data_IF_060677625683
#
_entry.id   IF_060677625683
#
_cell.length_a   1.000
_cell.length_b   1.000
_cell.length_c   1.000
_cell.angle_alpha   90.00
_cell.angle_beta   90.00
_cell.angle_gamma   90.00
#
_symmetry.space_group_name_H-M   'P 1'
#
loop_
_entity.id
_entity.type
_entity.pdbx_description
1 polymer ?
#
# COMPACT_ATOMS: atom_id res chain seq x y z
N UNK A 1 59.48 -0.70 9.36
CA UNK A 1 58.42 -0.05 9.32
C UNK A 1 56.75 -1.29 8.82
N UNK A 2 57.11 -2.57 8.29
CA UNK A 2 56.75 -3.30 7.74
C UNK A 2 56.08 -4.49 9.25
N UNK A 3 57.16 -4.41 10.54
CA UNK A 3 56.91 -5.26 11.42
C UNK A 3 56.23 -5.07 12.55
N UNK A 4 55.12 -3.93 12.38
CA UNK A 4 54.47 -3.38 13.19
C UNK A 4 52.53 -3.63 12.99
N UNK A 5 52.47 -4.38 11.70
CA UNK A 5 50.87 -4.56 11.25
C UNK A 5 50.69 -5.96 11.65
N UNK A 6 51.11 -6.45 13.32
CA UNK A 6 50.38 -7.63 13.97
C UNK A 6 48.68 -7.42 13.23
N UNK A 7 48.51 -8.19 12.40
CA UNK A 7 47.17 -7.81 12.43
C UNK A 7 46.89 -9.17 13.17
N UNK A 8 46.22 -9.14 14.29
CA UNK A 8 45.35 -10.36 15.18
C UNK A 8 44.65 -10.87 14.42
N UNK A 9 44.41 -12.49 14.07
CA UNK A 9 43.32 -12.71 13.27
C UNK A 9 42.20 -13.37 14.02
N UNK A 10 42.81 -13.41 15.43
CA UNK A 10 41.15 -13.74 16.54
C UNK A 10 41.13 -12.93 16.51
N UNK A 11 41.42 -11.40 16.59
CA UNK A 11 40.42 -10.69 17.15
C UNK A 11 39.34 -10.21 15.87
N UNK A 12 39.63 -10.23 14.46
CA UNK A 12 39.77 -9.84 13.41
C UNK A 12 38.51 -10.62 13.22
N UNK A 13 38.71 -12.00 13.54
CA UNK A 13 37.60 -13.44 12.83
C UNK A 13 36.13 -12.99 13.89
N UNK A 14 36.85 -13.01 15.14
CA UNK A 14 35.37 -12.16 16.18
C UNK A 14 34.77 -11.20 15.95
N UNK A 15 35.60 -9.93 15.76
CA UNK A 15 34.90 -9.17 15.25
C UNK A 15 33.74 -9.40 13.46
N UNK A 16 34.41 -10.05 12.67
CA UNK A 16 33.97 -10.70 11.39
C UNK A 16 32.32 -11.51 12.03
N UNK A 17 32.33 -12.61 12.88
CA UNK A 17 31.70 -13.11 13.47
C UNK A 17 30.20 -12.32 14.21
N UNK A 18 31.12 -11.42 14.50
CA UNK A 18 29.99 -10.77 15.41
C UNK A 18 28.96 -9.53 14.53
N UNK A 19 29.81 -9.30 13.36
CA UNK A 19 28.83 -8.12 12.67
C UNK A 19 27.72 -9.30 11.50
N UNK A 20 28.70 -10.91 10.99
CA UNK A 20 27.53 -11.70 10.11
C UNK A 20 26.42 -11.98 11.08
N UNK A 21 26.88 -12.37 12.62
CA UNK A 21 25.69 -12.99 13.50
C UNK A 21 24.44 -11.68 14.03
N UNK A 22 25.16 -10.26 14.40
CA UNK A 22 24.10 -8.87 14.31
C UNK A 22 23.10 -8.79 13.02
N UNK A 23 24.05 -9.12 11.77
CA UNK A 23 23.77 -8.81 10.17
C UNK A 23 22.53 -10.21 10.37
N UNK A 24 22.82 -11.24 10.62
CA UNK A 24 21.68 -12.31 10.39
C UNK A 24 20.88 -12.32 11.38
N UNK A 25 20.72 -11.80 12.65
CA UNK A 25 20.07 -12.11 13.53
C UNK A 25 18.57 -10.29 13.08
N UNK A 26 19.44 -9.33 12.63
CA UNK A 26 18.65 -8.43 11.85
C UNK A 26 17.59 -8.79 10.99
N UNK A 27 18.43 -9.55 10.13
CA UNK A 27 17.39 -9.69 8.89
C UNK A 27 17.06 -10.62 9.07
N UNK A 28 16.97 -11.30 10.12
CA UNK A 28 15.53 -12.74 10.64
C UNK A 28 14.85 -12.13 11.47
N UNK A 29 14.85 -11.37 12.36
CA UNK A 29 13.99 -10.16 13.05
C UNK A 29 13.14 -9.40 11.98
N UNK A 30 14.00 -8.67 10.98
CA UNK A 30 13.22 -7.65 10.54
C UNK A 30 12.08 -8.73 9.12
N UNK A 31 12.39 -9.89 9.05
CA UNK A 31 11.49 -10.30 7.82
C UNK A 31 10.45 -11.18 8.69
N UNK A 32 10.39 -11.82 10.20
CA UNK A 32 9.55 -11.86 11.08
C UNK A 32 9.00 -10.84 10.76
N UNK A 33 9.23 -9.36 11.72
CA UNK A 33 8.38 -8.12 11.56
C UNK A 33 7.45 -7.99 10.44
N UNK A 34 7.87 -8.06 9.42
CA UNK A 34 7.50 -7.49 8.36
C UNK A 34 6.68 -8.64 7.78
N UNK A 35 6.61 -10.07 8.05
CA UNK A 35 5.79 -11.14 7.87
C UNK A 35 4.32 -11.25 8.82
N UNK A 36 4.81 -11.03 10.58
CA UNK A 36 3.65 -10.67 11.17
C UNK A 36 2.75 -9.12 10.80
N UNK A 37 3.65 -7.93 10.41
CA UNK A 37 2.96 -6.91 10.10
C UNK A 37 2.17 -7.58 8.64
N UNK A 38 2.63 -7.83 7.82
CA UNK A 38 1.33 -8.45 6.90
C UNK A 38 0.20 -9.35 7.30
N UNK A 39 0.25 -10.36 7.71
CA UNK A 39 -0.61 -11.62 8.67
C UNK A 39 -1.63 -10.81 8.84
N UNK A 40 -0.90 -9.60 10.28
CA UNK A 40 -1.77 -8.39 11.24
C UNK A 40 -2.50 -7.54 10.31
N UNK A 41 -2.14 -7.26 9.29
CA UNK A 41 -2.93 -6.19 8.34
C UNK A 41 -3.60 -6.79 7.59
N UNK A 42 -3.45 -7.95 6.95
CA UNK A 42 -4.36 -8.50 6.61
C UNK A 42 -5.74 -9.05 7.20
N UNK A 43 -5.42 -9.45 8.24
CA UNK A 43 -6.20 -10.24 9.52
C UNK A 43 -6.75 -8.93 9.88
N UNK A 44 -6.63 -7.60 10.07
CA UNK A 44 -7.35 -6.68 10.24
C UNK A 44 -8.24 -6.08 8.70
N UNK A 45 -7.81 -5.94 7.94
CA UNK A 45 -8.39 -5.58 6.74
C UNK A 45 -9.65 -7.02 6.32
N UNK A 46 -9.66 -8.05 6.96
CA UNK A 46 -10.92 -8.78 6.49
C UNK A 46 -11.85 -9.06 7.90
N UNK A 47 -11.47 -8.37 9.12
CA UNK A 47 -11.83 -7.88 9.89
C UNK A 47 -13.26 -6.56 9.58
N UNK A 48 -11.97 -5.73 9.39
CA UNK A 48 -12.57 -4.48 8.74
C UNK A 48 -13.77 -4.89 7.36
N UNK A 49 -13.73 -5.39 6.98
CA UNK A 49 -14.54 -6.04 5.46
C UNK A 49 -15.58 -6.23 6.12
N UNK A 50 -15.62 -7.66 6.96
CA UNK A 50 -16.69 -7.93 7.78
C UNK A 50 -17.69 -7.11 8.11
N UNK A 51 -16.86 -6.44 9.17
CA UNK A 51 -17.68 -4.89 9.97
C UNK A 51 -18.02 -3.92 9.01
N UNK A 52 -17.75 -4.06 7.82
CA UNK A 52 -18.13 -3.04 5.95
C UNK A 52 -19.80 -3.49 6.03
N UNK A 53 -19.09 -4.74 5.78
CA UNK A 53 -20.51 -5.72 5.08
C UNK A 53 -21.86 -5.31 6.68
N UNK A 54 -21.35 -6.09 7.47
CA UNK A 54 -22.38 -5.83 8.46
C UNK A 54 -23.01 -4.59 8.53
N UNK A 55 -22.42 -3.30 8.61
CA UNK A 55 -23.14 -2.07 8.75
C UNK A 55 -23.94 -1.55 7.62
N UNK A 56 -23.17 -2.24 6.01
CA UNK A 56 -23.85 -1.97 4.94
C UNK A 56 -25.52 -2.88 5.14
N UNK A 57 -25.12 -3.71 5.51
CA UNK A 57 -26.51 -4.34 5.45
C UNK A 57 -27.80 -4.01 6.63
N UNK A 58 -27.28 -3.24 7.47
CA UNK A 58 -27.93 -2.85 8.47
C UNK A 58 -28.16 -1.02 8.62
N UNK A 59 -27.79 -0.59 7.64
CA UNK A 59 -27.40 0.65 7.40
C UNK A 59 -28.70 1.30 7.27
N UNK A 60 -29.98 0.93 7.27
CA UNK A 60 -31.37 1.59 6.89
C UNK A 60 -31.68 1.73 8.48
N UNK A 61 -31.60 0.33 9.37
CA UNK A 61 -31.92 0.45 10.87
C UNK A 61 -30.73 1.51 11.52
N UNK A 62 -29.04 1.55 11.31
CA UNK A 62 -28.14 2.15 12.00
C UNK A 62 -28.43 3.54 11.95
N UNK A 63 -28.94 3.89 10.22
CA UNK A 63 -29.43 5.25 9.89
C UNK A 63 -30.45 6.03 11.17
N UNK A 64 -31.09 4.84 11.23
CA UNK A 64 -32.66 6.08 12.01
C UNK A 64 -32.36 5.31 13.21
N UNK A 65 -31.33 4.58 13.91
CA UNK A 65 -31.37 4.45 15.41
C UNK A 65 -30.03 5.88 15.64
N UNK A 66 -29.22 6.30 14.48
CA UNK A 66 -28.33 7.33 15.09
C UNK A 66 -28.98 8.37 15.09
N UNK A 67 -30.09 8.62 13.97
CA UNK A 67 -31.00 9.89 13.81
C UNK A 67 -31.72 10.26 15.07
N UNK A 68 -32.34 9.06 15.61
CA UNK A 68 -32.91 9.09 16.34
C UNK A 68 -32.38 9.95 17.99
N UNK A 69 -31.04 8.62 18.40
CA UNK A 69 -30.10 9.40 19.45
C UNK A 69 -30.17 10.89 19.08
N UNK A 70 -29.60 11.46 18.28
CA UNK A 70 -28.79 12.43 17.74
C UNK A 70 -30.12 13.63 17.79
N UNK A 71 -31.21 13.81 17.69
CA UNK A 71 -32.21 14.31 17.54
C UNK A 71 -32.33 14.22 19.64
N UNK A 72 -32.39 13.21 20.15
CA UNK A 72 -32.58 13.31 21.93
C UNK A 72 -31.79 13.96 22.66
N UNK A 73 -30.75 13.83 21.96
CA UNK A 73 -29.24 14.10 22.93
C UNK A 73 -29.00 15.60 22.40
N UNK A 74 -28.88 16.20 21.28
CA UNK A 74 -28.53 17.45 20.68
C UNK A 74 -29.55 18.87 20.81
N UNK A 75 -29.86 19.92 21.07
CA UNK A 75 -30.29 20.54 20.10
C UNK A 75 -30.74 20.91 18.59
N UNK A 76 -32.23 21.25 18.47
CA UNK A 76 -32.33 21.21 16.98
C UNK A 76 -31.41 21.41 16.03
N UNK A 77 -30.29 22.87 16.11
CA UNK A 77 -29.84 23.79 15.30
C UNK A 77 -28.53 23.04 15.52
N UNK A 78 -27.98 21.89 16.05
CA UNK A 78 -27.06 20.88 16.28
C UNK A 78 -27.40 19.86 15.32
N UNK A 79 -27.98 19.03 15.50
CA UNK A 79 -28.71 18.01 14.91
C UNK A 79 -28.67 18.05 13.41
N UNK A 80 -29.12 19.35 13.07
CA UNK A 80 -29.60 19.40 11.39
C UNK A 80 -28.09 19.83 10.69
N UNK A 81 -27.01 20.60 11.39
CA UNK A 81 -25.66 20.76 11.36
C UNK A 81 -25.00 19.81 10.44
N UNK A 82 -25.24 18.54 12.01
CA UNK A 82 -24.54 17.60 11.82
C UNK A 82 -24.68 16.49 10.41
N UNK A 83 -26.59 16.31 10.25
CA UNK A 83 -26.89 15.64 9.52
C UNK A 83 -26.76 16.16 8.09
N UNK A 84 -26.40 17.14 7.96
CA UNK A 84 -25.81 18.23 6.46
C UNK A 84 -24.21 17.95 6.21
N UNK A 85 -23.93 18.34 7.27
CA UNK A 85 -22.61 17.58 6.87
C UNK A 85 -22.55 16.46 7.04
N UNK A 86 -22.77 14.88 7.24
CA UNK A 86 -23.12 13.74 7.79
C UNK A 86 -23.08 13.28 5.82
N UNK A 87 -24.25 13.99 5.35
CA UNK A 87 -24.67 13.72 4.08
C UNK A 87 -23.96 14.05 2.80
N UNK A 88 -23.31 15.51 3.29
CA UNK A 88 -22.63 16.32 2.63
C UNK A 88 -20.96 15.28 2.56
N UNK A 89 -20.26 14.69 3.34
CA UNK A 89 -19.49 13.96 3.26
C UNK A 89 -19.77 12.58 2.79
N UNK A 90 -20.87 11.57 3.30
CA UNK A 90 -21.11 10.78 2.53
C UNK A 90 -21.41 11.06 1.08
N UNK A 91 -21.83 11.76 0.49
CA UNK A 91 -21.87 12.31 -1.10
C UNK A 91 -20.31 12.08 -1.43
N UNK A 92 -19.94 13.68 -0.97
CA UNK A 92 -18.53 13.38 -1.57
C UNK A 92 -17.17 12.04 -1.03
N UNK A 93 -17.70 11.99 -0.02
CA UNK A 93 -16.43 10.19 -0.58
C UNK A 93 -17.45 9.53 -1.23
N UNK A 94 -18.64 8.99 -1.22
CA UNK A 94 -19.06 8.43 -2.60
C UNK A 94 -18.53 8.76 -4.14
N UNK A 95 -18.50 9.65 -4.28
CA UNK A 95 -17.87 10.21 -5.37
C UNK A 95 -16.01 10.33 -5.61
N UNK A 96 -15.58 10.38 -4.70
CA UNK A 96 -14.31 9.88 -4.40
C UNK A 96 -13.84 8.74 -4.81
N UNK A 97 -14.69 7.73 -4.11
CA UNK A 97 -14.31 6.35 -4.23
C UNK A 97 -14.73 6.11 -5.55
N UNK A 98 -15.69 6.65 -6.45
CA UNK A 98 -15.91 6.18 -7.26
C UNK A 98 -15.19 6.75 -8.58
N UNK A 99 -14.33 7.98 -8.09
CA UNK A 99 -13.39 9.11 -8.99
C UNK A 99 -12.28 8.07 -9.16
N UNK A 100 -11.50 7.11 -7.69
CA UNK A 100 -10.45 6.21 -7.84
C UNK A 100 -10.36 5.09 -8.14
N UNK A 101 -11.53 4.56 -8.29
CA UNK A 101 -11.94 3.39 -8.80
C UNK A 101 -11.79 3.39 -10.40
N UNK A 102 -12.42 4.13 -11.05
CA UNK A 102 -12.19 4.81 -12.26
C UNK A 102 -10.62 5.20 -13.17
N UNK A 103 -10.32 6.14 -11.80
CA UNK A 103 -8.71 6.06 -12.38
C UNK A 103 -7.37 4.72 -11.63
N UNK A 104 -8.17 4.20 -11.23
CA UNK A 104 -7.62 2.72 -11.00
C UNK A 104 -7.43 1.97 -12.11
N UNK A 105 -8.84 1.43 -12.60
CA UNK A 105 -8.83 0.81 -14.20
C UNK A 105 -8.26 2.27 -14.89
N UNK A 106 -8.36 3.14 -15.27
CA UNK A 106 -7.60 3.66 -16.80
C UNK A 106 -5.90 3.66 -16.20
N UNK A 107 -5.71 3.56 -15.44
CA UNK A 107 -3.81 3.42 -15.11
C UNK A 107 -3.72 2.21 -15.32
N UNK A 108 -3.75 1.11 -14.45
CA UNK A 108 -3.76 0.02 -14.58
C UNK A 108 -3.81 -0.37 -16.26
N UNK A 109 -4.90 0.29 -16.83
CA UNK A 109 -5.26 -0.19 -18.88
C UNK A 109 -3.57 0.47 -19.26
N UNK A 110 -3.97 1.40 -19.02
CA UNK A 110 -2.97 2.74 -20.19
C UNK A 110 -1.08 1.73 -18.99
N UNK A 111 -0.85 1.32 -18.22
CA UNK A 111 0.30 0.86 -17.62
C UNK A 111 0.04 -0.51 -18.61
N UNK A 112 -0.51 -1.64 -18.54
CA UNK A 112 -0.52 -2.63 -19.15
C UNK A 112 -0.46 -2.38 -20.65
N UNK A 113 -0.88 -1.54 -21.81
CA UNK A 113 -1.30 -1.21 -22.94
C UNK A 113 0.42 -0.68 -23.06
N UNK A 114 0.88 0.18 -22.48
CA UNK A 114 1.85 1.03 -22.40
C UNK A 114 3.10 -0.26 -22.53
N UNK A 115 3.10 -0.63 -21.50
CA UNK A 115 4.42 -2.10 -21.00
C UNK A 115 4.36 -2.82 -22.65
N UNK A 116 3.03 -3.30 -22.67
CA UNK A 116 3.42 -4.37 -23.68
C UNK A 116 3.37 -3.54 -25.05
N UNK A 117 3.14 -2.13 -25.34
CA UNK A 117 3.76 -1.39 -26.33
C UNK A 117 5.39 -1.30 -26.83
N UNK A 118 5.54 -1.19 -25.42
CA UNK A 118 7.12 -1.06 -25.35
C UNK A 118 8.14 -2.30 -25.13
N UNK A 119 7.10 -3.61 -25.49
CA UNK A 119 8.01 -4.93 -24.97
C UNK A 119 8.44 -5.21 -23.80
N UNK A 120 8.12 -4.46 -22.65
CA UNK A 120 8.67 -4.97 -21.26
C UNK A 120 7.88 -6.05 -21.08
N UNK A 121 8.49 -6.92 -20.32
CA UNK A 121 8.51 -8.36 -19.56
C UNK A 121 6.96 -7.77 -18.60
N UNK A 122 6.45 -9.14 -17.83
CA UNK A 122 5.27 -9.04 -16.94
C UNK A 122 4.13 -7.64 -17.09
N UNK A 123 4.45 -7.17 -18.30
CA UNK A 123 3.06 -5.99 -18.61
C UNK A 123 1.25 -6.22 -18.31
N UNK A 124 0.98 -7.30 -18.47
CA UNK A 124 -0.41 -8.02 -17.64
C UNK A 124 -0.37 -7.89 -16.05
N UNK A 125 0.89 -8.17 -15.68
CA UNK A 125 1.03 -8.71 -14.21
C UNK A 125 1.40 -6.94 -13.25
N UNK A 126 2.29 -6.74 -14.25
CA UNK A 126 2.46 -5.17 -13.39
C UNK A 126 1.45 -4.15 -13.68
N UNK A 127 0.53 -4.31 -14.65
CA UNK A 127 -0.66 -3.37 -15.00
C UNK A 127 -1.27 -3.51 -14.36
N UNK A 128 -2.10 -5.20 -13.76
CA UNK A 128 -2.76 -4.98 -12.31
C UNK A 128 -2.32 -4.73 -11.32
N UNK A 129 -1.23 -5.20 -10.65
CA UNK A 129 -0.81 -4.29 -9.49
C UNK A 129 -0.98 -2.70 -9.54
N UNK A 130 -0.36 -2.09 -10.62
CA UNK A 130 -0.77 -0.47 -10.63
C UNK A 130 -2.01 -0.44 -10.23
N UNK A 131 -2.60 -0.89 -11.24
CA UNK A 131 -4.12 -0.69 -10.87
C UNK A 131 -4.99 -1.20 -9.50
N UNK A 132 -4.70 -2.32 -9.14
CA UNK A 132 -4.82 -2.50 -8.11
C UNK A 132 -4.70 -1.23 -6.55
N UNK A 133 -3.41 -1.27 -6.62
CA UNK A 133 -2.66 -0.72 -5.40
C UNK A 133 -2.98 1.25 -5.94
N UNK A 134 -2.90 1.48 -7.21
CA UNK A 134 -4.01 2.79 -7.23
C UNK A 134 -5.55 3.35 -6.82
N UNK A 135 -5.99 2.34 -6.13
CA UNK A 135 -6.62 2.56 -5.11
C UNK A 135 -6.52 3.04 -4.04
N UNK A 136 -5.26 3.14 -3.33
CA UNK A 136 -5.07 3.82 -2.18
C UNK A 136 -4.15 5.03 -2.74
N UNK A 137 -4.62 6.04 -2.64
CA UNK A 137 -4.26 7.72 -3.33
C UNK A 137 -2.35 7.34 -2.94
N UNK A 138 -1.31 7.57 -3.80
CA UNK A 138 -0.11 8.12 -3.44
C UNK A 138 0.97 7.20 -3.41
N UNK A 139 0.30 6.25 -2.43
CA UNK A 139 0.90 5.21 -2.11
C UNK A 139 0.65 3.90 -2.83
N UNK A 140 -0.20 3.98 -4.05
CA UNK A 140 -0.27 2.78 -4.66
C UNK A 140 0.69 3.22 -6.20
N UNK A 141 0.91 4.13 -6.62
CA UNK A 141 1.86 4.84 -7.42
C UNK A 141 3.66 4.03 -7.05
N UNK A 142 3.78 4.49 -5.81
CA UNK A 142 5.29 3.92 -5.31
C UNK A 142 5.20 2.31 -5.45
N UNK A 143 4.29 1.79 -4.74
CA UNK A 143 4.41 0.42 -4.57
C UNK A 143 4.52 -0.14 -6.08
N UNK A 144 3.26 0.09 -7.16
CA UNK A 144 3.14 0.15 -8.35
C UNK A 144 4.78 0.39 -9.00
N UNK A 145 5.72 1.34 -8.41
CA UNK A 145 6.67 1.65 -9.08
C UNK A 145 8.21 0.84 -8.29
N UNK A 146 8.12 0.59 -7.35
CA UNK A 146 8.96 -0.31 -6.62
C UNK A 146 9.08 -1.23 -6.93
N UNK A 147 7.74 -2.21 -7.27
CA UNK A 147 7.78 -3.48 -7.29
C UNK A 147 7.63 -3.45 -8.49
N UNK A 148 7.53 -2.57 -9.52
CA UNK A 148 7.43 -3.27 -11.16
C UNK A 148 8.98 -3.49 -11.34
N UNK A 149 9.79 -1.55 -11.31
CA UNK A 149 11.15 -1.86 -11.43
C UNK A 149 11.89 -2.73 -10.70
N UNK A 150 11.60 -3.19 -9.41
CA UNK A 150 12.34 -4.76 -9.21
C UNK A 150 12.69 -5.70 -10.06
N UNK A 151 11.18 -6.41 -10.33
CA UNK A 151 10.83 -7.46 -11.16
C UNK A 151 11.19 -7.30 -12.39
N UNK A 152 11.11 -6.04 -12.90
CA UNK A 152 11.91 -6.13 -14.24
C UNK A 152 12.96 -6.30 -14.33
N UNK A 153 14.25 -5.18 -13.07
CA UNK A 153 15.38 -5.03 -13.53
C UNK A 153 16.05 -6.10 -12.96
N UNK A 154 15.46 -7.16 -12.51
CA UNK A 154 16.11 -8.98 -12.60
C UNK A 154 16.03 -9.66 -13.62
N UNK A 155 15.55 -9.15 -14.71
CA UNK A 155 16.14 -9.29 -16.19
C UNK A 155 16.70 -8.48 -16.74
N UNK A 156 16.86 -6.95 -17.09
CA UNK A 156 17.32 -6.19 -17.74
C UNK A 156 16.93 -4.51 -17.00
N UNK A 157 18.40 -4.43 -16.15
CA UNK A 157 17.99 -3.10 -15.10
C UNK A 157 17.81 -1.63 -16.69
N UNK A 158 18.03 -1.60 -17.86
CA UNK A 158 17.82 -1.16 -18.86
C UNK A 158 16.16 -0.64 -19.34
N UNK A 159 15.81 -2.02 -19.18
CA UNK A 159 14.03 -2.07 -19.77
C UNK A 159 13.41 -1.49 -17.96
N UNK A 160 13.86 -1.91 -16.64
CA UNK A 160 13.42 -0.95 -15.68
C UNK A 160 13.79 0.37 -15.55
N UNK A 161 14.93 0.79 -16.19
CA UNK A 161 14.85 2.37 -15.96
C UNK A 161 13.57 2.77 -16.88
N UNK A 162 13.86 2.46 -18.42
CA UNK A 162 12.63 2.81 -19.28
C UNK A 162 11.16 2.71 -18.47
N UNK A 163 11.27 1.40 -17.81
CA UNK A 163 9.74 1.18 -17.05
C UNK A 163 9.61 2.53 -15.72
N UNK A 164 10.68 3.02 -15.49
CA UNK A 164 10.48 4.16 -14.44
C UNK A 164 10.48 5.43 -14.83
N UNK A 165 10.80 5.38 -16.21
CA UNK A 165 10.39 6.96 -16.80
C UNK A 165 9.21 6.81 -17.23
N UNK A 166 8.48 5.73 -18.15
CA UNK A 166 6.94 5.60 -17.94
C UNK A 166 6.59 5.65 -17.47
N UNK A 167 6.63 5.07 -15.85
CA UNK A 167 5.51 5.25 -15.42
C UNK A 167 5.78 6.42 -14.67
N UNK A 168 6.46 7.27 -14.66
CA UNK A 168 6.51 8.44 -13.85
C UNK A 168 6.36 9.80 -15.30
N UNK A 169 5.89 9.51 -16.11
CA UNK A 169 5.19 9.98 -16.81
C UNK A 169 3.70 9.92 -17.19
N UNK A 170 3.23 8.77 -17.18
CA UNK A 170 2.14 7.96 -16.98
C UNK A 170 1.27 8.90 -15.76
#
# INVERSE_FOLDING_TARGET
WLASLQIDWNETGKKLLSYVTEGAGNLLGGTVSVLSGIVGGVFNAIMAFIFALYILLGKEKLKSQTARVCVAFLPRKWADSLFFVANMASRTFAKFVSGQCTEACILGTLCWLGMSLLRLPYAPMIGALVGITALIPIVGAWVGLIVGAFMIGMESLTQALIFVIFLLVL
#
